data_IF_810500900160
#
_entry.id   IF_810500900160
#
_cell.length_a   1.000
_cell.length_b   1.000
_cell.length_c   1.000
_cell.angle_alpha   90.00
_cell.angle_beta   90.00
_cell.angle_gamma   90.00
#
_symmetry.space_group_name_H-M   'P 1'
#
loop_
_entity.id
_entity.type
_entity.pdbx_description
1 polymer ?
#
# COMPACT_ATOMS: atom_id res chain seq x y z
N UNK A 1 6.01 21.10 0.74
CA UNK A 1 6.76 20.77 0.82
C UNK A 1 6.76 19.30 0.68
N UNK A 2 7.47 18.48 0.61
CA UNK A 2 7.44 16.35 0.04
C UNK A 2 7.43 16.08 1.38
N UNK A 3 6.03 14.99 1.59
CA UNK A 3 6.17 14.48 3.31
C UNK A 3 7.44 13.50 3.34
N UNK A 4 7.42 13.14 4.28
CA UNK A 4 8.64 13.05 4.93
C UNK A 4 8.03 11.46 6.02
N UNK A 5 9.37 10.59 5.78
CA UNK A 5 9.03 9.02 6.19
C UNK A 5 9.50 9.40 7.51
N UNK A 6 9.21 9.22 8.74
CA UNK A 6 10.27 9.04 10.06
C UNK A 6 10.27 7.33 10.38
N UNK A 7 9.07 6.62 10.26
CA UNK A 7 9.30 5.25 10.77
C UNK A 7 8.83 4.47 9.30
N UNK A 8 9.12 3.04 9.41
CA UNK A 8 8.57 1.99 8.04
C UNK A 8 9.00 0.61 9.22
N UNK A 9 7.61 0.03 9.18
CA UNK A 9 7.53 -0.91 9.74
C UNK A 9 6.99 -2.04 9.16
N UNK A 10 7.71 -3.10 8.96
CA UNK A 10 6.82 -4.86 8.41
C UNK A 10 6.45 -4.90 9.43
N UNK A 11 4.97 -5.55 8.61
CA UNK A 11 4.11 -5.64 9.49
C UNK A 11 3.58 -7.13 9.42
N UNK A 12 2.57 -7.63 8.44
CA UNK A 12 2.24 -8.88 8.21
C UNK A 12 2.32 -9.20 7.03
N UNK A 13 3.33 -10.40 6.55
CA UNK A 13 3.11 -11.02 5.52
C UNK A 13 3.07 -12.55 5.46
N UNK A 14 2.11 -12.48 4.12
CA UNK A 14 1.09 -14.05 4.24
C UNK A 14 1.36 -14.47 2.57
N UNK A 15 1.72 -15.65 2.76
CA UNK A 15 1.76 -16.48 1.36
C UNK A 15 0.50 -17.38 1.56
N UNK A 16 -0.80 -17.13 0.49
CA UNK A 16 -1.52 -17.93 0.52
C UNK A 16 -1.48 -18.77 -0.93
N UNK A 17 -1.17 -20.13 -1.01
CA UNK A 17 -1.08 -21.23 -1.94
C UNK A 17 -2.08 -21.61 -1.92
N UNK A 18 -3.59 -20.77 -2.78
CA UNK A 18 -4.88 -21.70 -2.69
C UNK A 18 -4.88 -22.45 -4.12
N UNK A 19 -4.78 -24.12 -3.62
CA UNK A 19 -5.27 -24.80 -5.04
C UNK A 19 -4.21 -25.12 -6.01
N UNK A 20 -4.07 -26.66 -5.55
CA UNK A 20 -3.22 -27.22 -6.42
C UNK A 20 -3.78 -27.69 -7.94
N UNK A 21 -4.79 -27.49 -8.07
CA UNK A 21 -5.66 -27.55 -9.07
C UNK A 21 -5.44 -26.53 -10.44
N UNK A 22 -5.87 -25.26 -9.39
CA UNK A 22 -5.75 -23.50 -10.33
C UNK A 22 -4.13 -23.22 -10.21
N UNK A 23 -3.32 -23.48 -9.49
CA UNK A 23 -2.12 -22.81 -8.95
C UNK A 23 -2.28 -21.67 -8.45
N UNK A 24 -2.81 -20.76 -7.68
CA UNK A 24 -3.06 -19.84 -7.31
C UNK A 24 -2.32 -19.51 -6.55
N UNK A 25 -1.11 -18.36 -6.39
CA UNK A 25 -0.50 -17.59 -5.41
C UNK A 25 -0.61 -16.70 -5.01
N UNK A 26 -1.45 -15.99 -3.73
CA UNK A 26 -1.55 -14.86 -3.13
C UNK A 26 -0.76 -14.08 -1.77
N UNK A 27 0.07 -13.86 -2.71
CA UNK A 27 1.23 -12.89 -1.60
C UNK A 27 0.86 -11.43 -1.32
N UNK A 28 0.96 -11.40 -0.29
CA UNK A 28 0.46 -10.52 0.54
C UNK A 28 1.60 -9.45 1.32
N UNK A 29 1.54 -8.48 1.68
CA UNK A 29 2.69 -7.51 2.31
C UNK A 29 1.90 -6.58 2.57
N UNK A 30 2.10 -6.49 4.09
CA UNK A 30 1.90 -5.40 4.97
C UNK A 30 2.99 -4.26 5.81
N UNK A 31 2.59 -3.14 5.51
CA UNK A 31 3.59 -2.22 6.04
C UNK A 31 2.89 -0.93 6.73
N UNK A 32 3.46 -0.49 7.61
CA UNK A 32 2.79 0.95 8.52
C UNK A 32 3.91 1.64 8.49
N UNK A 33 4.02 2.74 8.53
CA UNK A 33 4.74 4.15 8.66
C UNK A 33 4.09 5.32 9.50
N UNK A 34 5.24 6.12 9.62
CA UNK A 34 4.71 7.18 10.53
C UNK A 34 5.41 8.60 9.35
N UNK A 35 4.95 9.35 8.91
CA UNK A 35 5.27 10.58 8.23
C UNK A 35 4.58 11.58 8.39
N UNK A 36 5.55 12.52 8.41
CA UNK A 36 5.42 14.26 8.10
C UNK A 36 4.38 14.50 7.35
N UNK A 37 3.40 14.99 6.87
CA UNK A 37 3.02 15.40 5.79
C UNK A 37 3.24 16.63 5.44
N UNK A 38 2.53 17.06 4.46
CA UNK A 38 3.10 18.49 3.66
C UNK A 38 2.39 19.96 4.60
N UNK A 39 1.54 19.35 5.51
CA UNK A 39 1.06 20.54 6.74
C UNK A 39 1.66 20.66 7.72
N UNK A 40 3.13 19.78 7.82
CA UNK A 40 3.73 19.23 9.12
C UNK A 40 3.08 18.36 10.50
N UNK A 41 2.15 18.16 9.95
CA UNK A 41 1.05 16.88 11.10
C UNK A 41 1.62 15.44 10.62
N UNK A 42 1.94 14.63 11.55
CA UNK A 42 2.45 13.35 11.65
C UNK A 42 0.90 12.64 11.46
N UNK A 43 1.08 11.96 10.81
CA UNK A 43 0.37 10.68 10.02
C UNK A 43 1.25 9.20 10.42
N UNK A 44 0.00 8.12 10.49
CA UNK A 44 0.26 6.99 10.07
C UNK A 44 -0.21 6.64 8.92
N UNK A 45 0.48 5.98 8.51
CA UNK A 45 0.17 5.19 7.11
C UNK A 45 0.26 3.61 7.34
N UNK A 46 -0.62 3.10 6.90
CA UNK A 46 -0.97 1.80 6.57
C UNK A 46 -0.75 1.51 4.83
N UNK A 47 0.29 0.52 4.81
CA UNK A 47 0.04 0.14 2.91
C UNK A 47 -0.26 -1.33 3.08
N UNK A 48 -1.11 -1.73 2.60
CA UNK A 48 -1.25 -3.02 1.79
C UNK A 48 -1.15 -3.12 0.50
N UNK A 49 -0.04 -4.24 0.19
CA UNK A 49 0.89 -4.66 -1.27
C UNK A 49 -0.19 -6.36 -1.42
N UNK A 50 -1.33 -5.97 -2.90
CA UNK A 50 -1.76 -7.52 -2.43
C UNK A 50 -1.53 -7.83 -4.34
N UNK A 51 -0.36 -8.88 -4.54
CA UNK A 51 0.22 -9.58 -5.66
C UNK A 51 -1.04 -11.10 -5.61
N UNK A 52 -1.85 -10.60 -6.35
CA UNK A 52 -2.64 -11.73 -6.88
C UNK A 52 -3.63 -11.61 -8.04
N UNK A 53 -4.52 -12.91 -8.54
CA UNK A 53 -4.79 -12.97 -9.74
C UNK A 53 -6.57 -12.74 -9.25
N UNK A 54 -6.79 -13.37 -8.25
CA UNK A 54 -8.14 -13.03 -7.40
C UNK A 54 -8.51 -11.90 -6.49
N UNK A 55 -9.60 -11.24 -6.28
CA UNK A 55 -10.03 -10.56 -5.81
C UNK A 55 -10.11 -10.91 -4.25
N UNK A 56 -9.39 -10.15 -3.43
CA UNK A 56 -9.58 -10.49 -2.02
C UNK A 56 -11.23 -9.93 -1.10
N UNK A 57 -11.04 -10.78 -0.31
CA UNK A 57 -12.24 -10.44 0.30
C UNK A 57 -12.57 -9.16 1.53
N UNK A 58 -13.63 -8.04 0.97
CA UNK A 58 -13.84 -6.59 1.76
C UNK A 58 -13.48 -6.97 3.49
N UNK A 59 -14.65 -7.79 4.29
CA UNK A 59 -14.21 -8.27 5.33
C UNK A 59 -12.67 -8.24 6.36
N UNK A 60 -11.55 -8.72 5.33
CA UNK A 60 -9.90 -8.54 5.95
C UNK A 60 -10.16 -7.00 5.23
N UNK A 61 -10.21 -6.17 4.59
CA UNK A 61 -9.57 -4.90 4.93
C UNK A 61 -10.14 -4.55 5.90
N UNK A 62 -11.51 -4.54 6.19
CA UNK A 62 -11.87 -4.14 7.42
C UNK A 62 -11.28 -4.72 8.51
N UNK A 63 -11.16 -5.68 9.05
CA UNK A 63 -10.31 -6.26 9.96
C UNK A 63 -9.23 -5.52 10.30
N UNK A 64 -8.26 -5.61 9.20
CA UNK A 64 -6.61 -5.19 9.08
C UNK A 64 -6.73 -3.77 9.46
N UNK A 65 -7.87 -3.46 8.88
CA UNK A 65 -7.88 -1.39 9.43
C UNK A 65 -8.60 -1.27 11.24
N UNK A 66 -9.53 -2.25 11.67
CA UNK A 66 -9.77 -2.27 12.64
C UNK A 66 -8.76 -2.69 13.82
N UNK A 67 -7.99 -3.60 13.63
CA UNK A 67 -6.59 -3.96 14.63
C UNK A 67 -5.72 -2.79 14.54
N UNK A 68 -5.74 -2.03 13.47
CA UNK A 68 -4.57 -1.00 13.63
C UNK A 68 -5.26 0.22 14.45
N UNK A 69 -6.59 0.62 14.25
CA UNK A 69 -7.27 1.48 15.26
C UNK A 69 -7.09 0.84 16.93
N UNK A 70 -6.68 -0.43 17.29
CA UNK A 70 -6.68 -1.14 18.62
C UNK A 70 -5.50 -0.71 19.29
N UNK A 71 -4.34 -1.01 17.99
CA UNK A 71 -3.15 -0.80 18.48
C UNK A 71 -3.01 0.86 19.44
N UNK A 72 -2.34 0.73 20.47
CA UNK A 72 -2.26 2.26 21.07
C UNK A 72 -0.78 2.12 21.00
N UNK A 73 0.07 2.90 20.30
CA UNK A 73 1.37 3.21 20.34
C UNK A 73 1.32 3.58 21.72
N UNK A 74 2.50 3.07 22.60
CA UNK A 74 3.22 3.49 23.83
C UNK A 74 4.34 4.05 23.33
N UNK A 75 4.62 5.66 24.06
CA UNK A 75 6.12 5.96 23.71
C UNK A 75 6.30 6.73 24.94
N UNK A 76 7.81 6.16 25.93
CA UNK A 76 7.96 6.68 26.48
C UNK A 76 8.59 8.12 26.78
N UNK A 77 8.06 9.41 26.89
CA UNK A 77 8.51 10.40 26.81
C UNK A 77 9.53 10.89 28.14
N UNK A 78 10.34 11.94 27.81
CA UNK A 78 11.58 12.07 28.62
C UNK A 78 11.38 12.44 30.52
N UNK A 79 10.46 12.55 30.35
CA UNK A 79 9.75 12.29 31.73
C UNK A 79 9.95 10.86 32.49
N UNK A 80 9.79 9.76 31.73
CA UNK A 80 9.36 8.35 32.04
C UNK A 80 7.77 8.28 31.73
N UNK A 81 6.93 8.65 31.49
CA UNK A 81 5.31 8.64 31.51
C UNK A 81 5.51 8.29 30.31
N UNK A 82 4.65 7.05 29.82
CA UNK A 82 3.93 6.77 29.02
C UNK A 82 2.55 7.56 28.34
N UNK A 83 3.10 7.84 27.22
CA UNK A 83 2.20 9.02 26.39
C UNK A 83 1.80 8.18 25.45
N UNK A 84 0.60 8.05 25.17
CA UNK A 84 -0.45 7.14 24.14
C UNK A 84 -0.51 8.30 23.11
N UNK A 85 0.36 8.35 21.82
CA UNK A 85 -0.28 9.18 20.66
C UNK A 85 -1.14 8.15 19.64
N UNK A 86 -1.92 9.03 19.31
CA UNK A 86 -2.99 8.71 18.41
C UNK A 86 -2.87 9.52 16.69
N UNK A 87 -2.31 8.59 15.84
CA UNK A 87 -2.03 9.79 14.49
C UNK A 87 -3.64 9.31 13.69
N UNK A 88 -3.72 10.66 13.00
CA UNK A 88 -4.57 9.74 11.74
C UNK A 88 -4.11 8.45 10.93
N UNK A 89 -4.66 7.86 10.99
CA UNK A 89 -4.43 6.68 9.72
C UNK A 89 -4.81 7.08 7.84
N UNK A 90 -4.05 6.36 7.06
CA UNK A 90 -4.07 6.28 5.70
C UNK A 90 -3.97 5.22 5.03
N UNK A 91 -4.61 4.67 5.01
CA UNK A 91 -4.31 3.56 4.10
C UNK A 91 -3.94 3.05 2.44
N UNK A 92 -3.07 2.55 2.20
CA UNK A 92 -2.82 2.72 0.71
C UNK A 92 -3.05 1.18 0.39
N UNK A 93 -3.55 0.92 -0.85
CA UNK A 93 -4.00 -0.20 -1.09
C UNK A 93 -3.54 -0.88 -2.55
N UNK A 94 -2.68 -1.35 -3.11
CA UNK A 94 -1.72 -1.68 -4.28
C UNK A 94 -2.26 -3.04 -4.56
N UNK A 95 -3.30 -2.83 -5.56
CA UNK A 95 -4.00 -4.21 -6.05
C UNK A 95 -3.34 -4.64 -7.20
N UNK A 96 -2.85 -5.99 -7.43
CA UNK A 96 -2.65 -6.30 -8.41
C UNK A 96 -3.53 -7.10 -9.65
N UNK A 97 -4.87 -6.64 -9.27
CA UNK A 97 -5.86 -7.05 -10.10
C UNK A 97 -6.86 -5.95 -10.06
N UNK A 98 -7.99 -5.84 -10.97
CA UNK A 98 -9.36 -4.88 -11.22
C UNK A 98 -9.94 -5.40 -10.55
N UNK A 99 -10.39 -4.11 -9.56
CA UNK A 99 -12.03 -4.37 -9.11
C UNK A 99 -13.28 -3.56 -10.00
N UNK A 100 -13.80 -4.27 -10.72
CA UNK A 100 -15.23 -4.18 -11.24
C UNK A 100 -15.41 -3.18 -11.46
N UNK A 101 -16.23 -2.72 -10.21
CA UNK A 101 -16.84 -1.23 -9.86
C UNK A 101 -16.15 -0.23 -9.93
N UNK A 102 -14.63 -0.53 -9.60
CA UNK A 102 -13.64 1.05 -9.48
C UNK A 102 -13.00 0.93 -11.14
N UNK A 103 -13.66 1.51 -12.12
CA UNK A 103 -13.10 1.77 -13.79
C UNK A 103 -11.65 2.56 -13.50
N UNK A 104 -10.75 2.83 -12.44
CA UNK A 104 -9.79 3.78 -12.25
C UNK A 104 -8.71 3.54 -12.26
N UNK A 105 -7.52 3.75 -12.27
CA UNK A 105 -6.20 3.43 -12.01
C UNK A 105 -5.90 3.72 -10.76
N UNK A 106 -6.32 4.87 -9.86
CA UNK A 106 -6.19 5.00 -8.79
C UNK A 106 -7.41 6.04 -8.07
N UNK A 107 -8.04 5.78 -6.93
CA UNK A 107 -8.86 6.43 -6.09
C UNK A 107 -8.69 7.10 -4.84
N UNK A 108 -8.72 7.81 -4.63
CA UNK A 108 -8.74 8.59 -3.01
C UNK A 108 -10.14 8.76 -2.54
N UNK A 109 -10.83 7.88 -1.56
CA UNK A 109 -11.88 7.90 -0.74
C UNK A 109 -11.31 8.39 0.95
N UNK A 110 -12.34 9.89 0.73
CA UNK A 110 -11.74 11.23 1.66
C UNK A 110 -13.42 10.76 2.33
N UNK A 111 -14.34 11.39 3.25
CA UNK A 111 -15.10 11.78 3.89
C UNK A 111 -15.45 12.93 3.49
N UNK A 112 -16.69 12.98 3.16
CA UNK A 112 -17.45 14.71 3.55
C UNK A 112 -17.96 14.87 4.58
N UNK A 113 -17.96 16.16 5.06
CA UNK A 113 -18.37 16.31 6.44
C UNK A 113 -19.82 17.08 6.06
N UNK A 114 -21.18 16.82 6.78
CA UNK A 114 -22.00 17.45 6.51
C UNK A 114 -22.67 17.86 7.21
N UNK A 115 -22.89 19.28 7.66
CA UNK A 115 -24.27 19.76 8.43
C UNK A 115 -25.38 19.03 8.47
N UNK A 116 -26.20 18.22 9.70
CA UNK A 116 -27.07 16.79 9.63
C UNK A 116 -28.24 18.15 9.43
N UNK A 117 -28.26 19.40 9.91
CA UNK A 117 -28.84 20.71 10.53
C UNK A 117 -28.99 21.17 8.68
N UNK A 118 -28.44 21.92 8.46
CA UNK A 118 -28.65 22.29 7.12
C UNK A 118 -28.77 22.28 5.55
N UNK A 119 -27.77 20.52 5.65
CA UNK A 119 -27.74 19.57 4.93
C UNK A 119 -26.81 20.01 4.18
N UNK A 120 -25.94 20.88 4.18
CA UNK A 120 -24.86 21.35 3.90
C UNK A 120 -23.32 20.66 3.29
N UNK A 121 -22.35 20.55 3.16
CA UNK A 121 -21.17 20.25 3.19
C UNK A 121 -20.16 21.61 3.67
N UNK A 122 -19.66 20.99 5.19
CA UNK A 122 -19.12 21.74 5.78
C UNK A 122 -17.31 21.78 5.96
N UNK A 123 -16.51 22.71 5.81
CA UNK A 123 -15.27 22.40 5.65
C UNK A 123 -14.62 22.79 7.21
N UNK A 124 -14.25 21.70 7.85
CA UNK A 124 -13.99 21.84 9.34
C UNK A 124 -12.34 20.99 9.71
N UNK A 125 -11.29 21.81 9.99
CA UNK A 125 -10.45 21.64 10.15
C UNK A 125 -9.78 21.26 11.80
N UNK A 126 -9.99 19.70 12.04
CA UNK A 126 -10.16 19.63 13.66
C UNK A 126 -9.10 17.99 13.57
N UNK A 127 -8.27 18.12 14.59
CA UNK A 127 -7.38 16.64 14.64
C UNK A 127 -8.65 15.45 15.39
N UNK A 128 -9.26 16.10 16.72
CA UNK A 128 -10.50 14.79 16.95
C UNK A 128 -11.11 14.09 15.30
N UNK A 129 -11.73 14.96 14.14
CA UNK A 129 -12.31 14.57 13.00
C UNK A 129 -11.82 13.95 12.25
N UNK A 130 -9.68 14.10 12.04
CA UNK A 130 -8.79 14.09 11.68
C UNK A 130 -8.93 12.38 12.09
N UNK A 131 -8.73 12.07 13.81
CA UNK A 131 -8.48 10.61 14.51
C UNK A 131 -9.59 9.83 14.17
N UNK A 132 -10.91 10.47 13.78
CA UNK A 132 -12.27 9.29 13.65
C UNK A 132 -12.19 9.20 12.76
N UNK A 133 -11.78 9.93 11.25
CA UNK A 133 -11.53 10.20 9.84
C UNK A 133 -10.39 8.58 9.55
N UNK A 134 -10.63 7.62 8.38
CA UNK A 134 -9.70 7.11 7.79
C UNK A 134 -9.69 7.56 6.51
N UNK A 135 -8.97 7.63 5.77
CA UNK A 135 -8.70 7.82 4.44
C UNK A 135 -7.77 6.85 3.88
N UNK A 136 -8.78 6.41 2.34
CA UNK A 136 -7.91 5.28 1.97
C UNK A 136 -7.77 5.62 0.13
N UNK A 137 -6.35 5.32 0.11
CA UNK A 137 -6.08 5.37 -1.65
C UNK A 137 -5.46 3.79 -2.23
N UNK A 138 -6.71 3.88 -3.19
CA UNK A 138 -6.97 2.16 -3.83
C UNK A 138 -5.98 2.95 -5.23
N UNK A 139 -5.11 1.69 -5.77
CA UNK A 139 -4.43 1.93 -6.52
C UNK A 139 -4.31 0.27 -7.53
N UNK A 140 -4.79 0.19 -8.74
CA UNK A 140 -4.87 -0.69 -9.41
C UNK A 140 -3.91 -0.87 -10.44
N UNK A 141 -2.89 -1.53 -10.05
CA UNK A 141 -1.38 -1.65 -11.02
C UNK A 141 -2.10 -2.19 -12.50
N UNK A 142 -2.84 -3.38 -12.73
CA UNK A 142 -3.43 -3.77 -13.97
C UNK A 142 -4.43 -2.56 -14.80
N UNK A 143 -4.29 -1.59 -14.51
CA UNK A 143 -5.18 -0.64 -15.17
C UNK A 143 -3.97 0.24 -15.43
N UNK A 144 -2.89 0.33 -15.23
CA UNK A 144 -1.13 1.56 -16.04
C UNK A 144 -1.64 1.30 -16.88
N UNK A 145 -1.71 2.58 -17.68
CA UNK A 145 -1.72 2.81 -19.32
C UNK A 145 -0.05 2.41 -19.97
N UNK A 146 0.11 2.77 -21.42
CA UNK A 146 1.29 2.48 -21.54
C UNK A 146 1.97 3.75 -22.02
N UNK A 147 0.85 5.09 -21.83
CA UNK A 147 1.33 6.04 -21.95
C UNK A 147 1.50 6.71 -20.41
N UNK A 148 2.30 6.35 -19.86
CA UNK A 148 2.86 6.95 -18.61
C UNK A 148 3.25 8.47 -18.81
N UNK A 149 2.43 9.25 -17.96
CA UNK A 149 2.48 10.73 -17.84
C UNK A 149 2.76 11.38 -16.37
N UNK A 150 2.72 10.59 -15.70
CA UNK A 150 2.54 10.75 -14.39
C UNK A 150 3.80 9.85 -13.55
N UNK A 151 4.25 10.99 -12.69
CA UNK A 151 6.05 10.21 -11.53
C UNK A 151 5.29 8.71 -11.01
N UNK A 152 3.62 8.77 -10.60
CA UNK A 152 3.24 7.48 -9.88
C UNK A 152 2.91 6.62 -10.69
N UNK A 153 2.46 6.69 -12.19
CA UNK A 153 2.30 5.83 -12.61
C UNK A 153 3.85 5.50 -13.50
N UNK A 154 4.79 6.15 -13.71
CA UNK A 154 5.76 5.52 -13.71
C UNK A 154 6.37 4.79 -12.53
N UNK A 155 6.22 4.87 -11.56
CA UNK A 155 6.77 4.51 -10.45
C UNK A 155 5.72 2.91 -10.16
N UNK A 156 4.36 3.11 -10.78
CA UNK A 156 3.79 2.26 -10.75
C UNK A 156 4.34 0.41 -11.72
N UNK A 157 5.35 1.05 -12.60
CA UNK A 157 5.71 -0.03 -13.31
C UNK A 157 6.56 -1.08 -12.73
N UNK A 158 7.45 -0.84 -11.90
CA UNK A 158 7.95 -1.94 -10.44
C UNK A 158 7.14 -2.67 -10.31
N UNK A 159 5.57 -2.78 -10.31
CA UNK A 159 4.50 -3.86 -9.60
C UNK A 159 4.06 -4.05 -10.83
N UNK A 160 4.03 -3.76 -12.14
CA UNK A 160 3.30 -4.38 -12.86
C UNK A 160 4.11 -5.63 -13.79
N UNK A 161 2.86 -6.72 -13.65
CA UNK A 161 3.33 -7.95 -13.79
C UNK A 161 3.15 -8.57 -14.90
N UNK A 162 2.65 -7.53 -15.98
CA UNK A 162 2.23 -7.86 -17.50
C UNK A 162 3.93 -8.15 -17.99
N UNK A 163 4.86 -7.30 -17.30
CA UNK A 163 6.33 -8.19 -17.85
C UNK A 163 6.43 -8.91 -17.34
N UNK A 164 6.33 -9.93 -17.25
CA UNK A 164 7.24 -11.17 -16.41
C UNK A 164 7.22 -11.82 -17.49
N UNK A 165 9.02 -13.17 -17.57
CA UNK A 165 9.50 -13.14 -18.39
C UNK A 165 8.69 -14.64 -18.21
N UNK A 166 9.14 -15.82 -19.37
CA UNK A 166 8.50 -17.32 -19.28
C UNK A 166 8.72 -17.76 -18.16
N UNK A 167 9.72 -17.54 -17.63
CA UNK A 167 9.97 -17.83 -15.99
C UNK A 167 8.87 -16.46 -14.99
N UNK A 168 8.17 -17.15 -15.05
CA UNK A 168 6.47 -16.35 -14.17
C UNK A 168 6.59 -15.88 -12.84
N UNK A 169 7.70 -15.42 -12.52
CA UNK A 169 8.74 -15.31 -11.33
C UNK A 169 9.37 -13.73 -11.73
N UNK A 170 10.02 -13.65 -13.08
CA UNK A 170 11.03 -12.81 -13.11
C UNK A 170 10.27 -11.55 -14.18
N UNK A 171 10.39 -10.74 -13.17
CA UNK A 171 9.59 -9.16 -13.80
C UNK A 171 11.29 -8.63 -14.91
N UNK A 172 10.48 -8.32 -16.32
CA UNK A 172 11.37 -8.07 -17.00
C UNK A 172 10.90 -6.23 -17.27
N UNK A 173 11.53 -5.61 -16.35
CA UNK A 173 11.12 -4.19 -16.27
C UNK A 173 11.82 -3.34 -17.85
N UNK A 174 10.98 -3.23 -18.50
CA UNK A 174 11.42 -2.70 -20.27
C UNK A 174 11.05 -1.39 -19.70
N UNK A 175 11.98 -0.35 -20.34
CA UNK A 175 11.98 0.81 -19.99
C UNK A 175 11.33 2.27 -18.66
N UNK A 176 12.13 1.21 -17.63
CA UNK A 176 12.37 1.96 -16.21
C UNK A 176 12.84 3.70 -16.59
N UNK A 177 11.69 3.96 -15.89
CA UNK A 177 12.14 5.92 -15.93
C UNK A 177 13.93 6.04 -15.01
N UNK A 178 14.53 6.89 -15.76
CA UNK A 178 15.79 7.10 -14.96
C UNK A 178 16.26 7.15 -13.20
N UNK A 179 15.03 8.02 -13.14
CA UNK A 179 14.85 8.25 -11.50
C UNK A 179 14.38 6.90 -10.46
N UNK A 180 14.21 5.49 -10.98
CA UNK A 180 13.88 4.76 -10.89
C UNK A 180 14.64 3.68 -10.94
N UNK A 181 15.65 4.12 -11.59
CA UNK A 181 16.73 2.95 -11.81
C UNK A 181 17.67 2.20 -10.77
N UNK A 182 17.86 2.76 -9.64
CA UNK A 182 18.64 2.60 -8.59
C UNK A 182 17.50 0.89 -8.07
N UNK A 183 16.26 1.37 -7.96
CA UNK A 183 15.43 -0.13 -7.53
C UNK A 183 15.29 -0.68 -8.33
N UNK A 184 14.89 -0.40 -9.66
CA UNK A 184 15.19 -1.37 -10.69
C UNK A 184 16.33 -2.31 -11.07
N UNK A 185 17.76 -1.88 -10.75
CA UNK A 185 18.97 -2.84 -10.61
C UNK A 185 18.86 -3.20 -9.18
N UNK A 186 18.37 -3.26 -8.16
CA UNK A 186 18.45 -3.08 -6.85
C UNK A 186 17.43 -4.32 -6.59
N UNK A 187 16.19 -4.69 -7.63
CA UNK A 187 15.06 -5.69 -7.59
C UNK A 187 16.13 -6.32 -8.52
N UNK A 188 17.01 -6.19 -9.48
CA UNK A 188 17.40 -6.69 -10.63
C UNK A 188 18.35 -8.04 -10.28
N UNK A 189 19.55 -7.25 -9.01
CA UNK A 189 20.53 -8.35 -8.47
C UNK A 189 19.87 -9.24 -7.76
N UNK A 190 18.96 -8.93 -7.00
CA UNK A 190 18.34 -10.30 -5.88
C UNK A 190 17.56 -11.10 -7.07
N UNK A 191 17.31 -11.05 -8.18
CA UNK A 191 16.58 -12.15 -8.91
C UNK A 191 18.06 -12.88 -9.55
N UNK A 192 19.27 -12.42 -9.61
CA UNK A 192 20.30 -12.86 -9.79
C UNK A 192 21.02 -13.67 -8.90
N UNK A 193 20.41 -13.82 -7.73
CA UNK A 193 20.92 -14.50 -6.85
C UNK A 193 20.81 -16.10 -6.85
N UNK A 194 21.65 -17.32 -7.32
CA UNK A 194 21.21 -18.25 -7.31
C UNK A 194 20.77 -18.79 -6.01
N UNK A 195 20.89 -18.75 -4.82
CA UNK A 195 19.90 -19.32 -3.87
C UNK A 195 18.48 -18.78 -3.90
N UNK A 196 18.25 -17.10 -4.30
CA UNK A 196 17.16 -16.61 -4.12
C UNK A 196 16.22 -17.30 -4.95
N UNK A 197 16.77 -17.50 -6.10
CA UNK A 197 15.97 -18.04 -7.35
C UNK A 197 15.85 -19.78 -6.69
N UNK A 198 16.79 -20.46 -6.25
CA UNK A 198 16.65 -21.66 -5.97
C UNK A 198 15.47 -21.80 -4.89
N UNK A 199 15.49 -20.78 -4.04
CA UNK A 199 14.01 -20.90 -3.09
C UNK A 199 12.69 -20.22 -4.22
N UNK A 200 13.11 -19.68 -4.86
CA UNK A 200 11.40 -19.36 -5.65
C UNK A 200 11.19 -20.75 -6.84
N UNK A 201 12.40 -21.39 -6.89
CA UNK A 201 12.24 -22.51 -7.66
C UNK A 201 11.50 -23.86 -7.09
N UNK A 202 12.11 -24.14 -5.47
CA UNK A 202 11.62 -24.57 -5.02
C UNK A 202 10.00 -24.96 -4.03
N UNK A 203 9.41 -23.55 -3.99
CA UNK A 203 8.40 -22.87 -3.34
C UNK A 203 7.41 -23.02 -5.21
N UNK A 204 7.96 -23.87 -6.44
CA UNK A 204 6.88 -24.12 -7.35
C UNK A 204 5.87 -25.08 -7.01
#
# INVERSE_FOLDING_TARGET
MECEVLELTVEQQELIAIDEKRNLKLYRLDFSAVIINEQGKKQKVLIELQKSKLPTNLLRFRTYLGENYTKKETIKDISGKEDVKIYPIISIYILGYNVVDIPYLAVNIDNKITNTVTKEEVNVNSDFIELLTHKTRIIQVRRLSEERRTRLEQFLILFNQSYVTSEKYILDLKEVPEEFNDIANYLGTVVQDENFRNQLKRRR
#
